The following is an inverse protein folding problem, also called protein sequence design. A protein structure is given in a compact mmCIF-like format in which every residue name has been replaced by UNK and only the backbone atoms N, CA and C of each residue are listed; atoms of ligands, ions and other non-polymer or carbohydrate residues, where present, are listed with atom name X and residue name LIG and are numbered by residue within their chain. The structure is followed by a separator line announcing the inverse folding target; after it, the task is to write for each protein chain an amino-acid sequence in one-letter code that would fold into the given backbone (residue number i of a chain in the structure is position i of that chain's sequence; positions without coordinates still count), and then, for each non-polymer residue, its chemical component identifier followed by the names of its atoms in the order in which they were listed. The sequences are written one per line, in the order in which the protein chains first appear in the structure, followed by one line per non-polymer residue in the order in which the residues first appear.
data_IF_454558721496
#
_entry.id   IF_454558721496
#
_cell.length_a   1.000
_cell.length_b   1.000
_cell.length_c   1.000
_cell.angle_alpha   90.00
_cell.angle_beta   90.00
_cell.angle_gamma   90.00
#
_symmetry.space_group_name_H-M   'P 1'
#
loop_
_entity.id
_entity.type
_entity.pdbx_description
1 polymer ?
#
# COMPACT_ATOMS: atom_id res chain seq x y z
N UNK A 1 29.51 5.61 18.27
CA UNK A 1 28.75 7.04 19.12
C UNK A 1 27.25 7.09 19.46
N UNK A 2 27.18 7.36 20.90
CA UNK A 2 25.83 7.49 20.91
C UNK A 2 25.57 8.84 20.84
N UNK A 3 24.44 8.42 19.66
CA UNK A 3 23.21 9.55 19.40
C UNK A 3 22.80 10.64 20.33
N UNK A 4 22.30 11.58 20.75
CA UNK A 4 21.33 12.46 21.42
C UNK A 4 20.05 12.11 20.58
N UNK A 5 19.39 11.83 21.56
CA UNK A 5 17.21 11.89 20.93
C UNK A 5 17.01 12.46 20.08
N UNK A 6 17.52 14.15 20.09
CA UNK A 6 17.31 14.63 19.48
C UNK A 6 17.90 14.81 18.13
N UNK A 7 18.94 14.10 17.89
CA UNK A 7 19.56 13.84 16.41
C UNK A 7 19.37 12.55 15.95
N UNK A 8 18.45 11.75 16.67
CA UNK A 8 17.91 10.17 16.10
C UNK A 8 16.30 10.79 15.33
N UNK A 9 16.08 11.56 16.65
CA UNK A 9 14.37 12.63 15.59
C UNK A 9 14.56 13.11 14.60
N UNK A 10 15.96 13.71 14.93
CA UNK A 10 15.84 14.96 13.38
C UNK A 10 16.35 14.12 11.84
N UNK A 11 17.00 12.94 11.93
CA UNK A 11 17.46 12.27 10.92
C UNK A 11 16.06 11.55 10.65
N UNK A 12 15.36 11.13 11.39
CA UNK A 12 13.72 10.28 11.19
C UNK A 12 12.88 11.35 10.55
N UNK A 13 13.09 12.64 11.27
CA UNK A 13 11.67 13.37 10.43
C UNK A 13 12.74 13.49 8.76
N UNK A 14 13.71 14.03 8.58
CA UNK A 14 14.68 14.12 7.37
C UNK A 14 14.19 12.40 6.51
N UNK A 15 14.34 11.54 6.91
CA UNK A 15 13.78 10.27 6.30
C UNK A 15 12.38 10.69 5.70
N UNK A 16 11.58 11.04 6.68
CA UNK A 16 9.88 11.30 6.30
C UNK A 16 10.40 12.17 5.05
N UNK A 17 10.61 13.43 4.97
CA UNK A 17 10.88 14.75 4.22
C UNK A 17 11.92 13.91 2.65
N UNK A 18 12.36 13.33 3.10
CA UNK A 18 12.88 12.64 1.96
C UNK A 18 11.91 11.79 0.50
N UNK A 19 11.13 11.09 2.01
CA UNK A 19 10.27 10.02 1.00
C UNK A 19 8.67 10.94 0.44
N UNK A 20 8.69 11.62 0.91
CA UNK A 20 8.15 13.00 0.63
C UNK A 20 8.45 13.79 -0.58
N UNK A 21 9.09 14.29 -0.68
CA UNK A 21 9.82 15.03 -1.63
C UNK A 21 9.86 14.26 -2.71
N UNK A 22 10.43 12.70 -2.95
CA UNK A 22 10.71 11.94 -3.94
C UNK A 22 9.47 11.21 -4.17
N UNK A 23 8.49 10.92 -3.36
CA UNK A 23 7.37 10.01 -4.34
C UNK A 23 6.04 10.49 -4.22
N UNK A 24 5.50 10.21 -5.57
CA UNK A 24 4.40 10.96 -5.71
C UNK A 24 2.97 10.40 -5.04
N UNK A 25 3.43 9.00 -5.34
CA UNK A 25 2.14 8.15 -4.70
C UNK A 25 2.09 8.42 -2.97
N UNK A 26 2.94 8.27 -2.63
CA UNK A 26 3.60 8.52 -1.06
C UNK A 26 2.36 10.25 -0.83
N UNK A 27 2.63 11.44 -1.41
CA UNK A 27 2.11 12.60 -1.41
C UNK A 27 0.35 12.27 -1.38
N UNK A 28 0.17 11.46 -2.46
CA UNK A 28 -1.29 10.97 -2.32
C UNK A 28 -1.85 10.70 -1.46
N UNK A 29 -1.47 9.21 -1.33
CA UNK A 29 -1.61 8.55 -0.32
C UNK A 29 -1.92 8.80 1.11
N UNK A 30 -0.53 10.46 1.46
CA UNK A 30 -1.15 11.18 2.63
C UNK A 30 -1.83 12.12 2.76
N UNK A 31 -1.73 12.80 1.35
CA UNK A 31 -3.12 13.68 1.10
C UNK A 31 -4.69 12.80 1.49
N UNK A 32 -5.28 11.84 0.96
CA UNK A 32 -6.34 10.84 1.41
C UNK A 32 -6.22 10.45 2.74
N UNK A 33 -5.27 10.15 3.16
CA UNK A 33 -5.26 9.73 4.65
C UNK A 33 -5.01 11.16 5.42
N UNK A 34 -4.98 12.10 5.10
CA UNK A 34 -4.93 12.66 6.06
C UNK A 34 -6.87 13.56 6.01
N UNK A 35 -7.32 13.64 4.62
CA UNK A 35 -8.59 13.53 4.35
C UNK A 35 -9.33 12.63 4.91
N UNK A 36 -8.80 11.24 5.19
CA UNK A 36 -10.04 10.19 6.19
C UNK A 36 -9.77 11.04 7.69
N UNK A 37 -8.19 11.24 7.72
CA UNK A 37 -8.35 11.30 9.63
C UNK A 37 -9.07 12.56 10.04
N UNK A 38 -8.49 13.62 9.16
CA UNK A 38 -9.70 14.87 9.38
C UNK A 38 -11.38 14.64 9.59
N UNK A 39 -11.85 13.60 8.61
CA UNK A 39 -13.70 12.52 8.75
C UNK A 39 -13.66 12.91 10.11
N UNK A 40 -12.82 12.21 10.46
CA UNK A 40 -12.85 11.25 11.98
C UNK A 40 -13.14 12.24 13.09
N UNK A 41 -12.74 13.75 13.02
CA UNK A 41 -13.41 14.91 14.00
C UNK A 41 -14.52 14.93 13.60
N UNK A 42 -15.09 14.41 12.42
CA UNK A 42 -16.86 15.43 11.69
C UNK A 42 -17.74 14.38 12.07
N UNK A 43 -17.42 13.48 12.11
CA UNK A 43 -18.42 11.86 11.93
C UNK A 43 -18.25 11.35 13.22
N UNK A 44 -19.37 10.89 13.70
CA UNK A 44 -19.22 10.07 15.22
C UNK A 44 -18.99 8.86 15.09
N UNK A 45 -17.79 8.29 14.76
CA UNK A 45 -16.53 6.51 14.74
C UNK A 45 -16.56 6.40 16.01
N UNK A 46 -16.89 5.16 16.23
CA UNK A 46 -16.63 4.82 17.74
C UNK A 46 -15.15 4.79 17.87
N UNK A 47 -14.55 5.02 19.26
CA UNK A 47 -13.06 4.63 18.84
C UNK A 47 -11.96 3.67 18.38
N UNK A 48 -12.76 2.25 18.04
CA UNK A 48 -12.53 1.18 17.43
C UNK A 48 -12.81 1.58 16.10
N UNK A 49 -13.28 2.05 15.22
CA UNK A 49 -13.36 2.50 13.98
C UNK A 49 -12.58 3.47 13.61
N UNK A 50 -12.09 4.99 14.53
CA UNK A 50 -10.77 5.71 14.49
C UNK A 50 -9.78 5.07 14.41
N UNK A 51 -9.67 3.89 15.03
CA UNK A 51 -8.11 3.17 15.08
C UNK A 51 -8.12 2.40 13.45
N UNK A 52 -8.86 2.17 13.15
CA UNK A 52 -8.80 1.07 12.14
C UNK A 52 -8.91 1.86 10.68
N UNK A 53 -9.20 2.94 10.39
CA UNK A 53 -9.06 4.42 9.98
C UNK A 53 -7.66 4.84 9.81
N UNK A 54 -6.97 4.75 11.44
CA UNK A 54 -5.35 5.05 11.28
C UNK A 54 -4.76 4.21 10.95
N UNK A 55 -4.99 2.79 11.37
CA UNK A 55 -4.24 1.65 11.31
C UNK A 55 -3.95 1.76 9.74
N UNK A 56 -5.11 1.54 8.87
CA UNK A 56 -5.18 1.34 7.53
C UNK A 56 -4.60 2.85 6.88
N UNK A 57 -4.86 4.30 7.23
CA UNK A 57 -3.45 5.21 6.39
C UNK A 57 -2.06 5.20 7.12
N UNK A 58 -2.05 4.72 7.93
CA UNK A 58 -0.36 4.63 8.35
C UNK A 58 -0.05 3.32 7.91
N UNK A 59 -0.29 2.09 7.80
CA UNK A 59 0.16 0.69 7.31
C UNK A 59 -0.02 0.86 5.49
N UNK A 60 -0.50 1.82 4.80
CA UNK A 60 -0.39 2.40 3.19
C UNK A 60 0.98 2.84 2.95
N UNK A 61 1.25 4.15 4.07
CA UNK A 61 1.90 5.15 4.34
C UNK A 61 3.45 4.40 4.22
N UNK A 62 3.25 3.41 5.45
CA UNK A 62 4.15 2.53 5.23
C UNK A 62 4.63 1.36 4.59
N UNK A 63 3.75 0.95 3.79
CA UNK A 63 4.17 -0.04 2.60
C UNK A 63 4.87 1.20 1.56
N UNK A 64 4.16 2.10 1.27
CA UNK A 64 5.19 3.45 -0.03
C UNK A 64 6.51 3.46 0.62
N UNK A 65 6.41 4.40 1.78
CA UNK A 65 8.02 4.17 2.33
C UNK A 65 8.86 2.52 2.25
N UNK A 66 8.33 1.48 2.86
CA UNK A 66 8.85 0.54 2.40
C UNK A 66 9.95 0.33 0.86
N UNK A 67 8.66 0.31 -0.13
CA UNK A 67 9.00 0.10 -1.31
C UNK A 67 9.82 1.60 -1.63
N UNK A 68 9.69 2.87 -1.28
CA UNK A 68 10.60 3.27 -1.57
C UNK A 68 12.44 3.36 -1.29
N UNK A 69 11.84 2.94 -0.08
CA UNK A 69 13.47 2.46 0.62
C UNK A 69 14.19 1.21 -0.14
N UNK A 70 13.22 0.26 -0.49
CA UNK A 70 13.94 -0.94 -1.53
C UNK A 70 14.39 -0.66 -2.57
N UNK A 71 13.61 0.31 -3.30
CA UNK A 71 13.63 1.23 -5.07
C UNK A 71 15.54 1.64 -4.70
N UNK A 72 15.27 2.80 -3.83
CA UNK A 72 16.73 3.08 -3.78
C UNK A 72 18.02 2.53 -3.22
N UNK A 73 17.43 1.56 -2.31
CA UNK A 73 18.85 0.60 -2.11
C UNK A 73 19.06 -0.67 -3.22
N UNK A 74 18.09 -0.68 -4.03
CA UNK A 74 18.28 -1.54 -5.22
C UNK A 74 19.02 -0.48 -6.02
N UNK A 75 18.68 0.39 -6.49
CA UNK A 75 19.39 1.65 -7.37
C UNK A 75 20.88 1.62 -6.79
N UNK A 76 21.08 1.85 -5.54
CA UNK A 76 22.53 1.77 -5.50
C UNK A 76 23.43 0.46 -5.36
N UNK A 77 22.63 -0.53 -5.16
CA UNK A 77 23.59 -1.60 -5.09
C UNK A 77 23.94 -2.30 -6.47
N UNK A 78 23.09 -2.26 -7.44
CA UNK A 78 22.63 -2.76 -8.63
C UNK A 78 22.17 -1.84 -9.68
N UNK A 79 23.18 -0.89 -10.19
CA UNK A 79 22.64 1.01 -10.73
C UNK A 79 22.29 -0.05 -12.59
N UNK A 80 23.05 -1.44 -12.55
CA UNK A 80 22.42 -1.94 -14.21
C UNK A 80 21.53 -2.64 -13.50
N UNK A 81 20.25 -3.30 -15.02
CA UNK A 81 19.36 -3.60 -14.58
C UNK A 81 19.38 -5.50 -14.38
N UNK A 82 19.19 -6.03 -13.71
CA UNK A 82 18.99 -7.23 -12.98
C UNK A 82 17.69 -7.77 -13.38
N UNK A 83 17.66 -9.33 -13.63
CA UNK A 83 16.45 -9.69 -13.85
C UNK A 83 16.02 -9.75 -11.84
N UNK A 84 16.90 -10.24 -11.08
CA UNK A 84 16.34 -10.40 -9.50
C UNK A 84 16.09 -9.28 -8.96
N UNK A 85 16.82 -7.61 -9.22
CA UNK A 85 16.34 -6.78 -9.25
C UNK A 85 14.46 -6.50 -9.32
N UNK A 86 14.84 -6.88 -10.59
CA UNK A 86 13.68 -6.54 -10.86
C UNK A 86 12.25 -7.25 -9.81
N UNK A 87 12.70 -8.41 -9.67
CA UNK A 87 11.62 -9.35 -8.73
C UNK A 87 11.27 -8.73 -6.98
N UNK A 88 12.67 -8.20 -6.61
CA UNK A 88 12.61 -7.58 -5.43
C UNK A 88 11.77 -6.40 -5.79
N UNK A 89 11.53 -4.98 -6.47
CA UNK A 89 11.16 -3.70 -6.97
C UNK A 89 9.59 -4.58 -7.49
N UNK A 90 9.40 -5.65 -8.05
CA UNK A 90 8.04 -6.12 -7.75
C UNK A 90 7.39 -6.60 -6.77
N UNK A 91 8.24 -7.05 -5.99
CA UNK A 91 7.96 -7.85 -4.75
C UNK A 91 7.45 -6.10 -3.42
N UNK A 92 8.36 -5.31 -4.11
CA UNK A 92 8.03 -3.83 -2.94
C UNK A 92 6.66 -3.37 -3.09
N UNK A 93 6.31 -3.45 -4.38
CA UNK A 93 5.39 -2.87 -5.46
C UNK A 93 4.25 -3.64 -4.28
N UNK A 94 4.21 -4.94 -4.92
CA UNK A 94 2.83 -5.48 -4.45
C UNK A 94 3.13 -5.59 -2.66
N UNK A 95 3.72 -4.88 -1.67
CA UNK A 95 3.29 -5.06 -0.08
C UNK A 95 2.52 -3.64 -0.78
N UNK A 96 2.95 -2.58 -1.55
CA UNK A 96 1.70 -1.03 -1.85
C UNK A 96 0.63 -1.69 -1.83
N UNK A 97 0.54 -2.86 -3.02
CA UNK A 97 -0.90 -3.39 -3.49
C UNK A 97 -1.83 -3.92 -1.63
N UNK A 98 -0.89 -4.67 -1.47
CA UNK A 98 -1.61 -5.74 0.04
C UNK A 98 -2.01 -3.96 0.70
N UNK A 99 -1.07 -3.42 0.84
CA UNK A 99 -1.86 -2.51 2.26
C UNK A 99 -2.97 -1.53 1.99
N UNK A 100 -2.74 -0.94 0.26
CA UNK A 100 -3.74 -0.43 -0.40
C UNK A 100 -5.05 -1.55 -0.51
N UNK A 101 -5.32 -2.64 -0.50
CA UNK A 101 -6.56 -3.84 -0.37
C UNK A 101 -6.86 -3.53 0.78
N UNK A 102 -6.10 -3.86 1.98
CA UNK A 102 -6.43 -3.59 3.50
C UNK A 102 -6.86 -2.52 3.74
N UNK A 103 -6.80 -1.19 3.31
CA UNK A 103 -7.36 -0.08 3.69
C UNK A 103 -8.86 0.10 2.97
N UNK A 104 -8.50 -0.62 1.49
CA UNK A 104 -10.03 -0.13 0.93
C UNK A 104 -11.27 -1.34 2.08
N UNK A 105 -11.01 -2.41 2.15
CA UNK A 105 -11.52 -2.80 3.32
C UNK A 105 -11.89 -2.34 4.31
N UNK A 106 -11.03 -2.03 4.87
CA UNK A 106 -11.11 -0.91 6.05
C UNK A 106 -12.29 0.01 5.62
N UNK A 107 -11.65 0.64 4.88
CA UNK A 107 -12.88 2.21 4.67
C UNK A 107 -14.29 1.37 3.73
N UNK A 108 -14.44 0.09 2.98
CA UNK A 108 -15.63 -0.10 3.13
C UNK A 108 -16.78 -0.58 4.33
N UNK A 109 -15.99 -1.22 5.08
CA UNK A 109 -16.70 -1.31 6.59
C UNK A 109 -16.61 -0.24 7.39
N UNK A 110 -16.35 0.54 7.72
CA UNK A 110 -16.17 1.60 8.61
C UNK A 110 -17.18 2.44 8.36
N UNK A 111 -16.68 3.40 6.65
CA UNK A 111 -17.42 4.70 6.42
C UNK A 111 -18.84 4.57 5.02
N UNK A 112 -18.73 2.33 4.93
CA UNK A 112 -20.11 2.03 4.71
C UNK A 112 -21.60 2.28 5.17
N UNK A 113 -21.00 1.83 7.05
CA UNK A 113 -21.55 2.19 7.67
C UNK A 113 -22.34 3.28 7.85
N UNK A 114 -21.19 4.45 8.33
CA UNK A 114 -21.72 5.75 8.46
C UNK A 114 -22.31 6.19 7.24
N UNK A 115 -22.01 6.27 5.96
CA UNK A 115 -22.40 6.88 4.89
C UNK A 115 -23.40 6.20 4.28
N UNK A 116 -23.45 5.28 4.05
CA UNK A 116 -24.50 4.32 3.29
C UNK A 116 -25.43 3.61 4.14
N UNK A 117 -25.75 3.57 5.26
CA UNK A 117 -26.58 2.92 6.24
C UNK A 117 -25.66 1.41 6.30
N UNK A 118 -25.05 1.03 6.00
CA UNK A 118 -24.87 -0.53 5.77
C UNK A 118 -24.52 -1.04 7.18
N UNK A 119 -25.55 -2.33 7.00
CA UNK A 119 -24.91 -3.34 8.57
C UNK A 119 -23.51 -3.43 8.34
N UNK A 120 -23.03 -3.76 9.48
CA UNK A 120 -21.51 -3.89 9.72
C UNK A 120 -21.11 -5.24 8.73
N UNK A 121 -22.00 -6.24 8.60
CA UNK A 121 -21.76 -7.95 8.11
C UNK A 121 -21.77 -6.93 5.97
N UNK A 122 -22.68 -6.61 5.93
CA UNK A 122 -22.91 -6.27 4.53
C UNK A 122 -21.53 -5.26 3.96
N UNK A 123 -20.80 -4.46 5.16
CA UNK A 123 -19.66 -3.79 4.55
C UNK A 123 -18.16 -5.12 4.50
N UNK A 124 -18.33 -6.27 5.44
CA UNK A 124 -18.02 -7.51 5.71
C UNK A 124 -17.41 -7.81 4.52
N UNK A 125 -18.92 -8.51 4.01
CA UNK A 125 -18.65 -9.03 2.37
C UNK A 125 -18.58 -7.91 1.61
N UNK A 126 -18.59 -7.00 1.67
CA UNK A 126 -18.12 -6.38 0.38
C UNK A 126 -16.77 -6.14 0.15
N UNK A 127 -16.01 -6.13 1.63
CA UNK A 127 -14.26 -6.31 1.77
C UNK A 127 -14.07 -7.69 1.21
N UNK A 128 -14.86 -8.64 1.33
CA UNK A 128 -14.07 -10.15 1.25
C UNK A 128 -14.11 -10.58 0.03
N UNK A 129 -15.39 -9.65 -0.83
CA UNK A 129 -15.93 -10.05 -1.95
C UNK A 129 -14.38 -9.16 -2.98
N UNK A 130 -14.15 -7.96 -2.49
CA UNK A 130 -13.49 -7.13 -3.02
C UNK A 130 -11.78 -8.05 -2.85
N UNK A 131 -11.59 -8.71 -1.59
CA UNK A 131 -10.04 -9.24 -1.22
C UNK A 131 -10.12 -10.21 -2.54
N UNK A 132 -11.31 -11.02 -2.45
CA UNK A 132 -10.99 -12.31 -3.39
C UNK A 132 -10.89 -11.92 -4.86
N UNK A 133 -11.90 -11.02 -4.92
CA UNK A 133 -12.17 -10.48 -6.41
C UNK A 133 -9.91 -10.07 -6.82
N UNK A 134 -9.69 -9.26 -5.62
CA UNK A 134 -7.91 -8.56 -6.40
C UNK A 134 -7.04 -10.05 -6.05
N UNK A 135 -7.27 -11.29 -5.41
CA UNK A 135 -6.19 -11.71 -5.47
C UNK A 135 -6.50 -13.14 -6.73
N UNK A 136 -8.16 -13.27 -7.26
CA UNK A 136 -7.93 -13.95 -8.45
C UNK A 136 -7.85 -13.11 -9.55
N UNK A 137 -8.07 -11.66 -9.69
CA UNK A 137 -6.78 -10.55 -10.89
C UNK A 137 -5.44 -11.27 -10.62
N UNK A 138 -5.14 -10.94 -9.35
CA UNK A 138 -3.78 -11.23 -9.18
C UNK A 138 -3.34 -12.49 -10.06
N UNK A 139 -4.06 -13.72 -9.78
CA UNK A 139 -3.48 -15.39 -9.98
C UNK A 139 -3.92 -15.47 -12.14
N UNK A 140 -4.53 -14.89 -12.52
CA UNK A 140 -5.21 -14.55 -13.54
C UNK A 140 -4.01 -13.94 -14.55
N UNK A 141 -3.43 -12.81 -13.69
CA UNK A 141 -2.34 -11.97 -14.30
C UNK A 141 -1.30 -13.37 -14.50
N UNK A 142 -1.08 -13.84 -13.43
CA UNK A 142 0.18 -14.87 -13.75
C UNK A 142 -0.23 -16.06 -15.02
N UNK A 143 -1.09 -16.37 -14.96
CA UNK A 143 -1.59 -17.37 -15.95
C UNK A 143 -1.17 -17.13 -17.22
N UNK A 144 -1.88 -15.74 -17.48
CA UNK A 144 -1.76 -14.82 -18.80
C UNK A 144 -0.23 -15.09 -19.50
N UNK A 145 0.35 -14.90 -18.53
CA UNK A 145 2.02 -14.33 -18.61
C UNK A 145 2.71 -15.40 -19.15
N UNK A 146 2.11 -16.74 -18.39
CA UNK A 146 2.50 -18.01 -18.45
C UNK A 146 2.60 -18.69 -19.61
N UNK A 147 0.67 -18.41 -20.19
CA UNK A 147 0.86 -18.92 -21.70
C UNK A 147 1.53 -17.90 -22.46
N UNK A 148 1.44 -16.85 -22.65
CA UNK A 148 1.97 -15.94 -23.85
C UNK A 148 3.33 -15.93 -23.28
N UNK A 149 4.16 -16.56 -22.82
CA UNK A 149 5.58 -17.34 -22.63
C UNK A 149 5.65 -18.43 -23.78
N UNK A 150 4.57 -19.18 -23.43
CA UNK A 150 4.77 -20.64 -24.23
C UNK A 150 4.35 -20.60 -25.27
N UNK A 151 3.69 -19.66 -26.18
CA UNK A 151 3.00 -19.02 -27.71
C UNK A 151 4.15 -18.57 -28.07
N UNK A 152 4.78 -17.95 -27.46
CA UNK A 152 6.19 -16.59 -28.07
C UNK A 152 7.16 -17.98 -28.42
N UNK A 153 7.29 -19.23 -27.20
CA UNK A 153 8.45 -20.11 -27.89
C UNK A 153 7.90 -21.32 -28.59
N UNK A 154 6.59 -21.15 -28.58
CA UNK A 154 6.08 -22.38 -30.13
C UNK A 154 6.29 -21.68 -31.40
N UNK A 155 6.33 -20.68 -31.33
CA UNK A 155 6.28 -19.48 -32.84
C UNK A 155 7.82 -19.42 -33.40
N UNK A 156 8.96 -19.74 -32.62
CA UNK A 156 10.38 -19.73 -32.48
C UNK A 156 10.61 -21.00 -33.13
N UNK A 157 10.45 -21.87 -33.29
CA UNK A 157 10.66 -23.24 -33.41
C UNK A 157 10.02 -23.97 -34.82
#
# INVERSE_FOLDING_TARGET
MKRSFWQSLRFAIDGIRFVVAHQKNFRIQLAFGTAVLVLCFFVDFSPVEVLWLVFAVFFVLLGEALNTVIEEMMNVIHPDKNEHVRHVKDASAGMVLISSIFAVSVGAVVLGRHFFGWHPQAGAIVALVFVAFSVILGILGEVKEVVRKKDTRSDSR
#
